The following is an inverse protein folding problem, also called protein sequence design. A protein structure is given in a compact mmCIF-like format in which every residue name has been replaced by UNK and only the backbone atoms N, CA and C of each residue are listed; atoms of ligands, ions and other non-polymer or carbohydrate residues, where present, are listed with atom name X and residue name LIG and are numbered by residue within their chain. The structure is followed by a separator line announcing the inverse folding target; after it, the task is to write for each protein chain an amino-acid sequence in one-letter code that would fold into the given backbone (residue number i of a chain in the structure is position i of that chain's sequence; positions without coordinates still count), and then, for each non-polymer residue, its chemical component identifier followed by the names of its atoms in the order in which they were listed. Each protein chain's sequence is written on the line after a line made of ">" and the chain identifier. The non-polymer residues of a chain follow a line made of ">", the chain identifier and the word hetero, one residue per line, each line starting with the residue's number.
data_IF_237329210184
#
_entry.id   IF_237329210184
#
_cell.length_a   1.000
_cell.length_b   1.000
_cell.length_c   1.000
_cell.angle_alpha   90.00
_cell.angle_beta   90.00
_cell.angle_gamma   90.00
#
_symmetry.space_group_name_H-M   'P 1'
#
loop_
_entity.id
_entity.type
_entity.pdbx_description
1 polymer ?
#
# COMPACT_ATOMS: atom_id res chain seq x y z
N UNK A 1 11.63 -34.11 -16.32
CA UNK A 1 10.16 -34.46 -17.06
C UNK A 1 9.53 -34.50 -16.01
N UNK A 2 8.91 -33.73 -15.78
CA UNK A 2 7.80 -32.44 -15.70
C UNK A 2 6.89 -33.26 -14.91
N UNK A 3 6.08 -32.19 -13.84
CA UNK A 3 5.56 -31.15 -14.69
C UNK A 3 6.20 -29.74 -13.53
N UNK A 4 6.08 -28.73 -14.50
CA UNK A 4 6.30 -27.19 -13.55
C UNK A 4 4.70 -27.17 -13.71
N UNK A 5 4.26 -26.63 -12.81
CA UNK A 5 3.13 -26.10 -12.41
C UNK A 5 3.01 -24.81 -11.41
N UNK A 6 3.99 -23.72 -11.55
CA UNK A 6 3.75 -22.59 -11.13
C UNK A 6 2.54 -21.77 -11.50
N UNK A 7 1.43 -22.24 -10.65
CA UNK A 7 0.33 -21.94 -10.52
C UNK A 7 -0.03 -20.62 -9.58
N UNK A 8 0.09 -19.36 -9.96
CA UNK A 8 0.14 -18.16 -9.86
C UNK A 8 -1.54 -17.49 -10.09
N UNK A 9 -2.49 -17.19 -9.31
CA UNK A 9 -4.08 -16.38 -9.43
C UNK A 9 -4.72 -17.59 -8.92
N UNK A 10 -5.55 -18.21 -8.42
CA UNK A 10 -6.30 -18.81 -7.77
C UNK A 10 -7.57 -18.37 -7.05
N UNK A 11 -7.27 -17.16 -6.60
CA UNK A 11 -8.50 -16.57 -5.79
C UNK A 11 -9.31 -15.38 -6.67
N UNK A 12 -10.62 -15.78 -6.63
CA UNK A 12 -11.80 -15.64 -7.40
C UNK A 12 -12.49 -15.01 -6.38
N UNK A 13 -13.19 -13.61 -6.93
CA UNK A 13 -14.05 -12.89 -6.00
C UNK A 13 -15.87 -13.21 -6.76
N UNK A 14 -17.09 -13.11 -5.86
CA UNK A 14 -18.57 -13.34 -6.75
C UNK A 14 -19.34 -12.28 -5.75
N UNK A 15 -19.65 -11.34 -5.74
CA UNK A 15 -20.88 -10.86 -5.31
C UNK A 15 -21.93 -11.93 -5.40
N UNK A 16 -22.82 -11.59 -3.94
CA UNK A 16 -23.98 -12.47 -3.82
C UNK A 16 -24.85 -11.51 -3.19
N UNK A 17 -26.46 -11.28 -3.17
CA UNK A 17 -27.35 -10.93 -2.78
C UNK A 17 -27.77 -12.67 -1.70
N UNK A 18 -27.24 -12.31 -0.26
CA UNK A 18 -27.63 -12.95 0.28
C UNK A 18 -28.68 -12.77 1.56
N UNK A 19 -29.34 -13.43 1.60
CA UNK A 19 -31.09 -13.31 3.13
C UNK A 19 -29.93 -13.19 4.32
N UNK A 20 -30.74 -11.83 5.06
CA UNK A 20 -30.21 -10.96 6.04
C UNK A 20 -29.25 -9.89 6.04
N UNK A 21 -28.45 -10.29 5.16
CA UNK A 21 -27.46 -8.93 4.34
C UNK A 21 -28.44 -7.86 3.75
N UNK A 22 -27.90 -6.46 4.40
CA UNK A 22 -28.72 -5.13 3.71
C UNK A 22 -27.74 -4.66 2.57
N UNK A 23 -27.00 -4.86 2.44
CA UNK A 23 -25.60 -4.81 0.93
C UNK A 23 -25.29 -6.06 0.44
N UNK A 24 -24.33 -5.99 -0.45
CA UNK A 24 -24.10 -7.62 -1.18
C UNK A 24 -23.05 -7.95 -0.06
N UNK A 25 -22.97 -9.11 -0.74
CA UNK A 25 -22.01 -9.82 0.00
C UNK A 25 -20.62 -10.27 -0.91
N UNK A 26 -19.38 -10.07 -0.86
CA UNK A 26 -18.35 -10.85 -1.52
C UNK A 26 -18.23 -12.16 -0.75
N UNK A 27 -18.06 -13.13 -1.84
CA UNK A 27 -17.69 -14.44 -1.52
C UNK A 27 -16.34 -14.64 -2.22
N UNK A 28 -15.26 -15.17 -1.25
CA UNK A 28 -13.39 -15.54 -1.56
C UNK A 28 -13.83 -16.98 -1.84
N UNK A 29 -13.25 -17.14 -3.22
CA UNK A 29 -13.16 -18.41 -3.46
C UNK A 29 -11.44 -18.70 -3.94
N UNK A 30 -10.91 -19.78 -3.59
CA UNK A 30 -9.57 -20.49 -3.65
C UNK A 30 -9.88 -21.59 -4.73
N UNK A 31 -9.36 -21.83 -5.87
CA UNK A 31 -9.94 -22.34 -7.24
C UNK A 31 -11.37 -22.77 -7.39
N UNK A 32 -11.83 -23.59 -6.63
CA UNK A 32 -13.38 -24.46 -6.49
C UNK A 32 -13.81 -24.10 -5.24
N UNK A 33 -12.90 -23.84 -3.88
CA UNK A 33 -13.28 -23.54 -2.91
C UNK A 33 -13.67 -22.55 -2.51
N UNK A 34 -14.74 -22.95 -1.15
CA UNK A 34 -15.52 -21.35 -0.73
C UNK A 34 -14.41 -21.17 0.58
N UNK A 35 -13.50 -19.84 0.58
CA UNK A 35 -12.60 -19.62 1.81
C UNK A 35 -13.26 -18.66 2.60
N UNK A 36 -14.15 -17.39 2.33
CA UNK A 36 -14.58 -17.10 3.18
C UNK A 36 -14.83 -15.78 2.48
N UNK A 37 -15.67 -14.75 3.10
CA UNK A 37 -16.55 -13.90 2.18
C UNK A 37 -16.04 -12.31 3.62
N UNK A 38 -16.58 -11.38 2.62
CA UNK A 38 -16.57 -9.91 2.87
C UNK A 38 -17.92 -9.56 2.53
N UNK A 39 -18.20 -8.96 3.69
CA UNK A 39 -19.61 -8.06 4.05
C UNK A 39 -19.69 -6.59 5.02
N UNK A 40 -20.43 -5.80 4.94
CA UNK A 40 -20.72 -4.97 5.23
C UNK A 40 -21.86 -5.13 6.54
N UNK A 41 -21.54 -4.97 7.88
CA UNK A 41 -22.09 -5.22 9.77
C UNK A 41 -23.03 -4.21 9.28
N UNK A 42 -23.03 -3.15 9.13
CA UNK A 42 -23.80 -2.13 9.35
C UNK A 42 -22.88 -0.88 9.96
N UNK A 43 -21.64 -0.87 10.16
CA UNK A 43 -20.49 -0.29 11.08
C UNK A 43 -19.33 0.02 10.04
N UNK A 44 -18.85 -1.25 10.37
CA UNK A 44 -17.92 -1.97 9.64
C UNK A 44 -17.70 -3.35 8.02
N UNK A 45 -16.44 -2.66 7.51
CA UNK A 45 -16.10 -3.96 6.36
C UNK A 45 -16.02 -5.06 7.38
N UNK A 46 -16.32 -6.48 7.08
CA UNK A 46 -16.03 -7.51 7.84
C UNK A 46 -15.59 -8.25 7.04
N UNK A 47 -14.19 -9.18 7.37
CA UNK A 47 -13.68 -10.41 6.65
C UNK A 47 -13.82 -11.55 7.39
N UNK A 48 -14.77 -12.65 6.71
CA UNK A 48 -14.81 -13.63 7.77
C UNK A 48 -13.94 -14.55 7.04
N UNK A 49 -12.70 -15.18 7.26
CA UNK A 49 -12.04 -16.68 6.58
C UNK A 49 -12.54 -17.75 7.40
N UNK A 50 -12.42 -18.91 6.72
CA UNK A 50 -13.35 -20.27 6.87
C UNK A 50 -11.57 -21.55 6.46
N UNK A 51 -11.95 -21.98 7.63
CA UNK A 51 -10.98 -23.34 7.22
C UNK A 51 -11.30 -24.24 5.93
N UNK A 52 -10.49 -24.76 5.42
CA UNK A 52 -10.86 -25.61 4.22
C UNK A 52 -12.34 -26.90 5.06
N UNK A 53 -12.67 -28.24 4.34
CA UNK A 53 -13.57 -29.18 5.12
C UNK A 53 -12.78 -30.14 5.83
N UNK A 54 -11.40 -30.37 6.04
CA UNK A 54 -10.86 -30.91 6.65
C UNK A 54 -10.47 -29.91 8.04
N UNK A 55 -10.96 -28.85 8.39
CA UNK A 55 -10.10 -27.64 9.35
C UNK A 55 -9.13 -26.71 9.08
N UNK A 56 -8.22 -27.24 8.18
CA UNK A 56 -6.85 -26.83 7.86
C UNK A 56 -7.23 -25.41 7.35
N UNK A 57 -6.11 -25.12 7.94
CA UNK A 57 -5.60 -23.34 6.95
C UNK A 57 -5.71 -23.60 5.60
N UNK A 58 -6.24 -22.09 5.09
CA UNK A 58 -5.75 -22.29 3.58
C UNK A 58 -4.40 -21.71 2.99
N UNK A 59 -3.03 -21.91 2.33
CA UNK A 59 -1.58 -21.19 1.90
C UNK A 59 -2.22 -20.08 0.73
N UNK A 60 -2.66 -19.05 1.23
CA UNK A 60 -3.28 -18.14 -0.08
C UNK A 60 -1.80 -17.48 0.25
N UNK A 61 -1.51 -16.30 -1.06
CA UNK A 61 -0.76 -16.01 -1.31
C UNK A 61 -1.36 -14.33 -0.54
N UNK A 62 -0.37 -13.65 -0.01
CA UNK A 62 -0.71 -12.02 0.49
C UNK A 62 -0.84 -11.30 -0.60
N UNK A 63 -0.25 -11.00 -1.43
CA UNK A 63 -0.20 -10.34 -2.42
C UNK A 63 -1.81 -10.16 -3.13
N UNK A 64 -1.79 -11.20 -4.43
CA UNK A 64 -3.38 -11.08 -4.27
C UNK A 64 -4.13 -11.33 -3.51
N UNK A 65 -4.05 -11.75 -2.16
CA UNK A 65 -5.22 -11.57 -1.27
C UNK A 65 -5.59 -9.98 -0.95
N UNK A 66 -4.00 -9.52 -0.49
CA UNK A 66 -5.01 -7.98 -0.37
C UNK A 66 -5.17 -7.12 -1.86
N UNK A 67 -4.88 -7.49 -2.71
CA UNK A 67 -5.78 -6.94 -3.64
C UNK A 67 -7.45 -7.01 -3.78
N UNK A 68 -7.42 -8.30 -3.57
CA UNK A 68 -8.86 -9.03 -3.64
C UNK A 68 -9.97 -8.45 -2.18
N UNK A 69 -9.38 -8.14 -0.96
CA UNK A 69 -9.83 -7.41 -0.41
C UNK A 69 -9.93 -5.86 -0.24
N UNK A 70 -9.34 -5.35 -0.70
CA UNK A 70 -9.36 -3.95 -1.66
C UNK A 70 -10.81 -4.08 -2.32
N UNK A 71 -10.99 -4.69 -3.19
CA UNK A 71 -11.57 -4.61 -4.65
C UNK A 71 -13.27 -5.18 -3.67
N UNK A 72 -13.00 -6.11 -2.88
CA UNK A 72 -14.15 -6.38 -2.26
C UNK A 72 -14.59 -5.40 -1.36
N UNK A 73 -13.70 -4.83 -0.92
CA UNK A 73 -13.98 -3.26 0.27
C UNK A 73 -15.22 -2.55 -0.90
N UNK A 74 -14.53 -2.24 -2.13
CA UNK A 74 -15.80 -1.23 -3.01
C UNK A 74 -17.14 -1.74 -3.00
N UNK A 75 -17.19 -2.82 -3.31
CA UNK A 75 -18.47 -3.71 -3.62
C UNK A 75 -19.76 -3.97 -2.60
N UNK A 76 -19.11 -3.74 -1.02
CA UNK A 76 -19.85 -4.69 -0.32
C UNK A 76 -20.01 -2.91 0.90
N UNK A 77 -19.01 -1.51 0.91
CA UNK A 77 -19.08 -0.52 1.60
C UNK A 77 -19.86 0.08 1.27
N UNK A 78 -21.54 0.26 1.50
CA UNK A 78 -22.02 1.62 0.75
C UNK A 78 -22.04 2.97 0.79
N UNK A 79 -20.72 2.84 1.82
CA UNK A 79 -20.22 4.40 2.43
C UNK A 79 -18.57 4.65 1.38
N UNK A 80 -18.50 3.50 0.28
CA UNK A 80 -16.91 3.66 -0.45
C UNK A 80 -16.69 4.92 -0.96
N UNK A 81 -17.84 5.83 -1.60
CA UNK A 81 -17.98 6.47 -2.16
C UNK A 81 -17.52 7.87 -1.47
N UNK A 82 -18.22 7.72 -0.15
CA UNK A 82 -18.27 8.79 0.93
C UNK A 82 -17.01 9.41 1.36
N UNK A 83 -16.31 7.64 1.67
CA UNK A 83 -14.99 7.92 2.38
C UNK A 83 -14.02 8.10 1.21
N UNK A 84 -14.48 8.13 -0.05
CA UNK A 84 -13.19 8.75 -1.42
C UNK A 84 -13.50 9.98 -1.33
N UNK A 85 -14.81 10.54 -0.52
CA UNK A 85 -14.79 11.96 -0.41
C UNK A 85 -14.74 12.29 1.31
N UNK A 86 -14.20 12.29 1.99
CA UNK A 86 -13.49 11.72 3.38
C UNK A 86 -12.15 12.45 3.28
N UNK A 87 -11.32 12.91 1.69
CA UNK A 87 -10.17 13.54 1.46
C UNK A 87 -10.82 15.11 1.39
N UNK A 88 -11.86 15.34 1.70
CA UNK A 88 -12.48 16.65 2.01
C UNK A 88 -13.11 17.06 2.96
N UNK A 89 -12.50 17.14 4.42
CA UNK A 89 -13.16 17.85 5.75
C UNK A 89 -12.59 19.34 5.08
N UNK A 90 -13.73 20.08 5.05
CA UNK A 90 -13.12 21.30 4.74
C UNK A 90 -12.76 21.62 6.66
N UNK A 91 -12.70 21.30 7.63
CA UNK A 91 -12.48 21.80 8.98
C UNK A 91 -10.98 21.14 9.26
N UNK A 92 -10.01 20.27 8.57
CA UNK A 92 -8.61 20.36 8.74
C UNK A 92 -7.83 21.16 8.27
N UNK A 93 -7.39 21.70 9.15
CA UNK A 93 -5.90 22.93 9.02
C UNK A 93 -5.39 23.16 7.62
N UNK A 94 -5.79 24.40 6.89
CA UNK A 94 -4.95 24.50 5.08
C UNK A 94 -3.73 24.16 5.16
N UNK A 95 -2.87 24.38 6.29
CA UNK A 95 -1.46 24.00 6.34
C UNK A 95 -0.53 22.59 5.98
N UNK A 96 -1.57 21.31 7.13
CA UNK A 96 -1.35 20.33 7.07
C UNK A 96 -1.13 19.30 5.21
N UNK A 97 -2.48 19.85 4.20
CA UNK A 97 -2.36 19.66 3.14
C UNK A 97 -1.64 19.93 2.04
N UNK A 98 -0.48 21.36 2.41
CA UNK A 98 0.07 22.21 2.30
C UNK A 98 1.25 20.75 1.83
N UNK A 99 1.94 20.78 2.55
CA UNK A 99 3.33 19.73 2.64
C UNK A 99 3.45 18.67 1.80
N UNK A 100 2.46 17.65 1.96
CA UNK A 100 2.26 16.64 1.07
C UNK A 100 1.71 16.63 -0.05
N UNK A 101 1.12 17.94 -0.47
CA UNK A 101 0.84 18.08 -2.26
C UNK A 101 1.99 19.13 -2.29
N UNK A 102 3.14 19.53 -1.79
CA UNK A 102 3.89 20.35 -2.14
C UNK A 102 5.09 19.27 -2.68
N UNK A 103 5.37 17.84 -1.52
CA UNK A 103 6.40 16.75 -2.16
C UNK A 103 5.78 16.27 -2.99
N UNK A 104 4.52 16.28 -3.31
CA UNK A 104 4.08 15.30 -4.70
C UNK A 104 4.45 15.89 -5.32
N UNK A 105 3.73 17.44 -5.67
CA UNK A 105 3.50 18.08 -7.10
C UNK A 105 5.82 18.66 -7.64
N UNK A 106 6.48 18.61 -5.95
CA UNK A 106 7.77 18.71 -6.87
C UNK A 106 7.88 17.73 -7.06
N UNK A 107 7.61 15.87 -6.86
CA UNK A 107 8.51 14.61 -7.37
C UNK A 107 8.14 14.44 -8.47
N UNK A 108 6.26 14.91 -8.84
CA UNK A 108 5.25 14.18 -9.81
C UNK A 108 6.61 14.02 -11.53
N UNK A 109 6.82 15.22 -11.74
CA UNK A 109 7.44 15.35 -13.11
C UNK A 109 8.92 14.55 -12.83
N UNK A 110 9.21 14.11 -11.40
CA UNK A 110 10.82 13.76 -11.64
C UNK A 110 10.43 12.31 -11.25
N UNK A 111 9.39 11.05 -11.38
CA UNK A 111 9.01 9.78 -11.48
C UNK A 111 9.58 9.68 -12.76
N UNK A 112 10.07 8.09 -12.67
CA UNK A 112 10.84 7.21 -14.13
C UNK A 112 9.82 6.95 -14.31
N UNK A 113 8.54 6.22 -13.49
CA UNK A 113 7.29 5.73 -13.76
C UNK A 113 6.67 6.35 -12.99
N UNK A 114 4.90 6.26 -13.31
CA UNK A 114 3.92 6.14 -12.63
C UNK A 114 3.11 5.07 -13.13
N UNK A 115 2.12 4.56 -11.97
CA UNK A 115 1.44 3.79 -12.02
C UNK A 115 -0.41 4.14 -12.24
N UNK A 116 -0.94 3.52 -12.41
CA UNK A 116 -2.28 4.03 -12.95
C UNK A 116 -2.60 4.14 -11.93
N UNK A 117 -2.18 3.98 -10.92
CA UNK A 117 -2.98 4.64 -9.01
C UNK A 117 -2.40 5.78 -8.76
N UNK A 118 -1.31 5.71 -9.62
CA UNK A 118 -0.65 7.08 -9.17
C UNK A 118 0.58 6.94 -8.37
N UNK A 119 0.68 6.11 -8.18
CA UNK A 119 2.05 5.60 -7.14
C UNK A 119 3.84 6.17 -8.44
N UNK A 120 4.64 6.69 -7.72
CA UNK A 120 5.79 7.26 -8.21
C UNK A 120 7.13 6.39 -7.95
N UNK A 121 7.77 6.33 -9.19
CA UNK A 121 9.50 5.07 -9.05
C UNK A 121 10.31 5.83 -9.15
N UNK A 122 10.97 5.93 -8.83
CA UNK A 122 11.82 7.30 -8.72
C UNK A 122 13.19 6.61 -8.55
N UNK A 123 14.53 6.85 -9.21
CA UNK A 123 15.74 6.49 -9.68
C UNK A 123 16.27 6.69 -8.11
N UNK A 124 17.62 6.00 -8.21
CA UNK A 124 18.46 6.67 -6.78
C UNK A 124 18.61 7.72 -5.96
N UNK A 125 19.31 8.53 -7.10
CA UNK A 125 19.23 9.75 -6.56
C UNK A 125 18.19 10.79 -6.72
N UNK A 126 17.40 10.84 -7.37
CA UNK A 126 15.64 11.06 -7.26
C UNK A 126 15.05 10.84 -5.29
N UNK A 127 15.39 9.57 -5.27
CA UNK A 127 15.07 8.98 -4.08
C UNK A 127 15.66 9.41 -2.93
N UNK A 128 16.80 10.13 -2.91
CA UNK A 128 17.28 10.16 -1.74
C UNK A 128 17.37 12.01 -1.92
N UNK A 129 17.03 12.69 -2.79
CA UNK A 129 16.50 13.83 -2.79
C UNK A 129 15.07 13.81 -1.77
N UNK A 130 14.30 12.94 -2.92
CA UNK A 130 13.24 12.90 -2.19
C UNK A 130 13.22 12.65 -0.74
N UNK A 131 13.29 11.77 -0.34
CA UNK A 131 13.84 11.41 1.55
C UNK A 131 14.42 13.03 1.82
N UNK A 132 15.45 13.65 1.61
CA UNK A 132 15.90 14.88 2.22
C UNK A 132 14.81 15.65 2.16
N UNK A 133 13.94 15.82 1.34
CA UNK A 133 12.78 16.37 0.98
C UNK A 133 11.59 16.54 2.51
N UNK A 134 11.41 15.34 2.40
CA UNK A 134 10.58 14.61 3.50
C UNK A 134 11.40 15.11 4.92
N UNK A 135 11.84 15.43 4.86
CA UNK A 135 12.97 15.81 6.32
C UNK A 135 12.56 17.39 6.48
N UNK A 136 12.79 18.22 5.10
CA UNK A 136 12.34 19.54 5.45
C UNK A 136 10.91 19.85 5.53
N UNK A 137 10.14 19.00 5.17
CA UNK A 137 8.67 18.87 4.98
C UNK A 137 8.18 18.09 6.83
N UNK A 138 8.99 18.05 7.46
CA UNK A 138 8.65 16.68 8.58
C UNK A 138 7.82 16.36 8.07
N UNK A 139 7.97 15.10 6.89
CA UNK A 139 7.33 14.07 6.84
C UNK A 139 8.10 12.83 7.00
N UNK A 140 7.86 11.26 7.14
CA UNK A 140 8.52 10.34 7.73
C UNK A 140 8.26 8.95 6.77
N UNK A 141 9.41 8.87 6.08
CA UNK A 141 9.78 7.52 5.28
C UNK A 141 9.29 6.58 6.18
N UNK A 142 7.92 5.61 5.92
CA UNK A 142 7.90 4.52 6.45
C UNK A 142 8.26 3.25 5.76
N UNK A 143 8.19 3.34 4.72
CA UNK A 143 8.84 2.35 3.66
C UNK A 143 9.24 2.66 2.29
N UNK A 144 10.52 1.87 2.22
CA UNK A 144 11.24 2.21 0.99
C UNK A 144 11.13 0.25 0.14
N UNK A 145 10.49 0.91 -1.32
CA UNK A 145 10.57 -0.26 -1.76
C UNK A 145 11.09 -0.58 -3.31
N UNK A 146 12.40 -1.29 -3.34
CA UNK A 146 13.33 -1.25 -4.52
C UNK A 146 12.43 -2.30 -5.80
N UNK A 147 12.37 -1.89 -7.03
CA UNK A 147 12.15 -2.59 -8.12
C UNK A 147 12.94 -2.57 -8.96
N UNK A 148 13.16 -3.63 -10.38
CA UNK A 148 14.08 -3.34 -11.48
C UNK A 148 12.78 -3.12 -12.46
N UNK A 149 13.41 -1.84 -13.40
CA UNK A 149 12.37 -1.60 -14.07
C UNK A 149 13.19 -1.16 -15.48
N UNK A 150 12.27 -2.25 -16.39
CA UNK A 150 12.96 -2.31 -17.59
C UNK A 150 11.98 -2.43 -18.54
N UNK A 151 12.19 -1.71 -19.83
CA UNK A 151 11.14 -1.99 -21.23
C UNK A 151 9.93 -1.55 -20.51
N UNK A 152 9.17 -0.83 -19.59
CA UNK A 152 8.24 -0.32 -19.15
C UNK A 152 7.73 -1.62 -18.20
N UNK A 153 8.59 -2.59 -18.25
CA UNK A 153 8.04 -4.07 -17.00
C UNK A 153 8.60 -3.27 -15.85
N UNK A 154 7.68 -3.21 -14.17
CA UNK A 154 8.14 -3.32 -13.02
C UNK A 154 8.20 -4.48 -12.64
N UNK A 155 9.89 -5.18 -12.10
CA UNK A 155 9.53 -6.19 -11.38
C UNK A 155 10.09 -5.46 -9.72
N UNK A 156 9.15 -5.80 -9.01
CA UNK A 156 9.76 -5.89 -6.94
C UNK A 156 10.69 -6.49 -7.17
N UNK A 157 11.90 -6.29 -5.90
CA UNK A 157 12.74 -7.20 -5.34
C UNK A 157 12.39 -7.06 -3.67
N UNK A 158 12.12 -8.06 -3.68
CA UNK A 158 11.84 -8.54 -2.17
C UNK A 158 12.97 -8.37 -1.40
N UNK A 159 14.33 -8.45 -1.53
CA UNK A 159 15.29 -8.10 -0.52
C UNK A 159 15.57 -6.65 -0.85
N UNK A 160 14.90 -6.13 -1.47
CA UNK A 160 15.34 -4.30 -1.20
C UNK A 160 13.55 -3.67 -1.08
N UNK A 161 12.99 -4.20 0.25
CA UNK A 161 12.30 -3.56 0.46
C UNK A 161 12.60 -3.44 2.39
N UNK A 162 12.26 -2.71 3.26
CA UNK A 162 12.36 -1.85 4.26
C UNK A 162 11.69 -1.18 4.67
N UNK A 163 10.76 -2.12 5.89
CA UNK A 163 9.82 -1.07 6.85
C UNK A 163 10.58 -0.15 8.48
N UNK A 164 9.89 1.45 8.54
CA UNK A 164 10.45 1.90 9.13
C UNK A 164 9.51 1.72 10.79
N UNK A 165 9.46 1.89 11.94
CA UNK A 165 8.68 1.51 12.98
C UNK A 165 8.88 3.15 13.71
N UNK A 166 7.80 4.40 13.42
CA UNK A 166 8.30 5.45 14.99
C UNK A 166 8.71 4.90 16.14
N UNK A 167 10.05 5.62 16.46
CA UNK A 167 10.37 5.59 17.42
C UNK A 167 9.45 6.21 18.56
N UNK A 168 8.95 5.43 19.07
CA UNK A 168 7.42 5.77 20.73
C UNK A 168 8.54 6.84 21.60
N UNK A 169 9.24 6.14 21.94
CA UNK A 169 10.78 7.20 22.92
C UNK A 169 10.07 8.66 22.85
N UNK A 170 10.18 9.15 21.29
CA UNK A 170 10.46 10.75 21.49
C UNK A 170 8.82 10.92 21.47
N UNK A 171 8.36 12.12 22.07
CA UNK A 171 6.91 12.33 21.46
C UNK A 171 7.14 13.63 21.01
N UNK A 172 7.79 14.13 20.21
CA UNK A 172 8.03 15.26 19.45
C UNK A 172 8.37 14.61 17.98
N UNK A 173 7.43 14.58 16.93
CA UNK A 173 7.12 13.97 15.49
C UNK A 173 8.32 14.67 14.56
N UNK A 174 8.91 16.04 14.49
CA UNK A 174 9.71 16.30 14.23
C UNK A 174 11.09 14.90 14.23
N UNK A 175 11.45 14.93 15.49
CA UNK A 175 12.60 13.93 15.88
C UNK A 175 12.06 12.51 15.44
N UNK A 176 11.09 11.95 15.39
CA UNK A 176 10.82 10.57 15.00
C UNK A 176 10.57 10.75 13.36
N UNK A 177 9.90 11.95 12.46
CA UNK A 177 10.26 11.94 11.10
C UNK A 177 11.79 11.64 10.72
N UNK A 178 12.67 12.38 11.86
CA UNK A 178 14.17 12.87 11.43
C UNK A 178 14.30 11.40 11.62
N UNK A 179 14.18 10.55 12.10
CA UNK A 179 14.48 9.32 12.43
C UNK A 179 14.21 8.02 11.80
N UNK A 180 13.43 8.65 11.28
CA UNK A 180 12.46 7.43 10.00
C UNK A 180 13.28 7.60 8.64
N UNK A 181 13.56 8.91 8.20
CA UNK A 181 14.38 9.94 7.32
C UNK A 181 15.41 8.99 7.09
N UNK A 182 16.44 9.24 8.25
CA UNK A 182 17.59 8.64 8.30
C UNK A 182 18.07 7.07 8.55
N UNK A 183 16.89 6.22 8.68
CA UNK A 183 16.99 4.71 8.38
C UNK A 183 16.65 4.60 6.81
N UNK A 184 15.31 5.64 6.24
CA UNK A 184 15.40 5.24 4.98
C UNK A 184 16.64 5.38 4.28
N UNK A 185 17.41 6.91 4.15
CA UNK A 185 18.22 7.05 3.48
C UNK A 185 19.63 6.57 3.59
N UNK A 186 19.86 5.32 4.99
CA UNK A 186 20.84 4.66 5.39
C UNK A 186 20.90 3.26 3.93
N UNK A 187 19.44 2.80 4.70
CA UNK A 187 18.69 2.00 3.38
C UNK A 187 19.21 2.01 1.98
N UNK A 188 18.77 3.03 1.61
CA UNK A 188 18.27 3.60 -0.08
C UNK A 188 19.91 3.88 -0.43
N UNK A 189 20.88 4.52 0.37
CA UNK A 189 22.16 5.02 -0.44
C UNK A 189 22.94 3.10 0.01
N UNK A 190 22.54 2.21 0.27
CA UNK A 190 23.54 1.20 0.29
C UNK A 190 22.57 0.21 -0.98
N UNK A 191 21.98 0.28 -1.22
CA UNK A 191 21.32 -0.37 -2.57
C UNK A 191 22.37 0.30 -3.46
N UNK A 192 22.66 -1.02 -4.79
CA UNK A 192 23.28 -1.05 -5.94
C UNK A 192 22.92 0.30 -6.78
N UNK A 193 23.93 1.15 -7.78
CA UNK A 193 23.45 2.11 -8.71
C UNK A 193 23.31 1.74 -9.62
N UNK A 194 22.54 0.49 -10.22
CA UNK A 194 21.58 -0.15 -11.47
C UNK A 194 20.68 1.21 -12.05
N UNK A 195 21.05 1.55 -13.25
CA UNK A 195 20.39 2.59 -13.88
C UNK A 195 18.79 1.71 -14.04
N UNK A 196 18.54 0.54 -13.73
CA UNK A 196 17.45 0.00 -13.40
C UNK A 196 16.82 0.00 -12.02
N UNK A 197 17.26 0.34 -11.49
CA UNK A 197 16.54 0.29 -9.83
C UNK A 197 15.78 1.49 -10.24
N UNK A 198 14.68 1.33 -9.62
CA UNK A 198 13.79 2.71 -8.90
C UNK A 198 13.13 2.05 -8.01
N UNK A 199 12.60 3.18 -6.92
CA UNK A 199 12.14 3.62 -5.67
C UNK A 199 11.01 3.59 -5.64
N UNK A 200 9.67 3.45 -4.65
CA UNK A 200 8.89 3.51 -4.37
C UNK A 200 8.55 3.93 -2.96
N UNK A 201 7.94 5.03 -2.16
CA UNK A 201 7.91 5.16 -0.82
C UNK A 201 6.51 5.23 -0.59
N UNK A 202 6.51 5.21 0.87
CA UNK A 202 5.03 4.64 1.96
C UNK A 202 5.55 6.69 3.17
N UNK A 203 4.96 7.33 3.15
CA UNK A 203 5.11 8.42 3.91
C UNK A 203 4.53 8.61 4.54
N UNK A 204 4.85 9.06 6.17
CA UNK A 204 3.84 9.10 7.19
C UNK A 204 3.42 10.84 7.57
N UNK A 205 2.56 11.04 7.75
CA UNK A 205 2.55 12.91 8.87
C UNK A 205 2.51 12.58 9.91
N UNK A 206 2.34 13.70 10.52
CA UNK A 206 2.35 14.19 11.59
C UNK A 206 1.00 13.57 12.21
N UNK A 207 0.08 13.58 12.10
CA UNK A 207 -1.32 12.79 12.03
C UNK A 207 -1.19 10.98 12.42
N UNK A 208 -0.17 10.81 11.75
CA UNK A 208 -0.37 9.34 11.66
C UNK A 208 -0.86 8.71 10.64
N UNK A 209 -1.57 9.69 9.31
CA UNK A 209 -1.93 9.09 8.43
C UNK A 209 -0.41 8.89 7.42
N UNK A 210 -1.00 7.97 6.60
CA UNK A 210 0.13 7.73 5.53
C UNK A 210 -0.25 7.45 3.94
N UNK A 211 0.94 7.79 3.04
CA UNK A 211 0.40 7.91 1.38
C UNK A 211 1.04 7.31 1.03
N UNK A 212 0.92 6.55 -0.37
CA UNK A 212 2.47 6.07 -1.31
C UNK A 212 2.42 7.61 -2.26
N UNK A 213 3.74 8.01 -2.41
CA UNK A 213 4.03 8.94 -3.40
C UNK A 213 4.53 8.38 -4.68
#
# INVERSE_FOLDING_TARGET
>A
MEDDELRVDHLRLSEDDVDGFSEPVVRLWWDKEFVGQVYWDGDEVVVQIHSDDDGEPFDLSLGPFARALVEAEQIVNPNWEDELDIVDDPSSDEDELEETTRLVSEFDSRAVHRSDGGEGYFDKSTSLEFIDRCDELRLGVTTVEGFDYQGRTLKSRPSLIAQFKPNTASSEWANIAADLNDQAREVVSRWSDRDTLVVAFVVMEPTGESFIA
#
